data_IF_107945490873
#
_entry.id   IF_107945490873
#
_cell.length_a   1.000
_cell.length_b   1.000
_cell.length_c   1.000
_cell.angle_alpha   90.00
_cell.angle_beta   90.00
_cell.angle_gamma   90.00
#
_symmetry.space_group_name_H-M   'P 1'
#
loop_
_entity.id
_entity.type
_entity.pdbx_description
1 polymer ?
#
# COMPACT_ATOMS: atom_id res chain seq x y z
N UNK A 1 -19.87 -62.82 29.85
CA UNK A 1 -20.97 -62.29 30.92
C UNK A 1 -20.94 -62.34 32.22
N UNK A 2 -19.94 -63.02 33.07
CA UNK A 2 -20.31 -62.41 34.59
C UNK A 2 -19.23 -60.91 34.23
N UNK A 3 -18.42 -60.62 33.64
CA UNK A 3 -17.53 -59.57 33.82
C UNK A 3 -18.01 -58.50 32.96
N UNK A 4 -19.28 -58.86 32.05
CA UNK A 4 -19.90 -57.88 31.29
C UNK A 4 -20.81 -57.11 32.41
N UNK A 5 -21.35 -58.47 32.75
CA UNK A 5 -22.69 -57.57 33.98
C UNK A 5 -22.08 -56.73 34.96
N UNK A 6 -20.71 -57.58 35.62
CA UNK A 6 -20.27 -56.73 36.95
C UNK A 6 -19.89 -54.75 35.57
N UNK A 7 -19.69 -54.96 34.60
CA UNK A 7 -18.98 -53.61 34.17
C UNK A 7 -20.66 -53.04 33.70
N UNK A 8 -21.26 -53.77 33.35
CA UNK A 8 -22.39 -53.14 33.11
C UNK A 8 -23.17 -52.48 34.41
N UNK A 9 -23.10 -53.12 35.50
CA UNK A 9 -23.54 -52.25 37.00
C UNK A 9 -22.37 -51.38 37.31
N UNK A 10 -21.10 -51.13 36.86
CA UNK A 10 -20.42 -50.27 37.44
C UNK A 10 -20.51 -48.80 36.68
N UNK A 11 -20.83 -49.13 35.42
CA UNK A 11 -21.15 -48.22 34.72
C UNK A 11 -22.50 -47.54 34.63
N UNK A 12 -23.42 -47.98 35.20
CA UNK A 12 -25.11 -47.61 35.23
C UNK A 12 -24.96 -47.71 37.09
N UNK A 13 -24.62 -47.29 38.03
CA UNK A 13 -24.68 -47.73 39.28
C UNK A 13 -25.63 -46.67 39.70
N UNK A 14 -26.09 -45.40 38.77
CA UNK A 14 -27.77 -44.89 39.62
C UNK A 14 -28.79 -45.43 39.17
N UNK A 15 -28.47 -45.86 37.90
CA UNK A 15 -29.66 -47.09 37.37
C UNK A 15 -30.06 -48.21 38.18
N UNK A 16 -29.25 -48.71 38.80
CA UNK A 16 -28.70 -49.64 40.01
C UNK A 16 -29.63 -49.38 41.12
N UNK A 17 -29.08 -48.22 42.03
CA UNK A 17 -29.10 -47.81 43.08
C UNK A 17 -31.10 -47.34 43.08
N UNK A 18 -31.38 -47.15 41.58
CA UNK A 18 -33.09 -46.65 41.99
C UNK A 18 -34.02 -47.77 41.79
N UNK A 19 -33.20 -49.04 41.10
CA UNK A 19 -34.10 -49.99 41.43
C UNK A 19 -34.09 -50.81 42.80
N UNK A 20 -32.40 -51.17 43.43
CA UNK A 20 -32.60 -51.10 44.98
C UNK A 20 -33.52 -50.32 45.75
N UNK A 21 -33.39 -48.95 45.38
CA UNK A 21 -34.28 -48.60 46.28
C UNK A 21 -35.97 -48.52 45.85
N UNK A 22 -36.61 -48.91 44.78
CA UNK A 22 -38.04 -49.15 44.26
C UNK A 22 -38.23 -50.44 45.01
N UNK A 23 -37.43 -51.39 44.79
CA UNK A 23 -37.42 -52.64 46.13
C UNK A 23 -37.62 -52.57 46.97
N UNK A 24 -36.35 -51.95 47.57
CA UNK A 24 -36.99 -51.14 49.39
C UNK A 24 -37.94 -50.78 50.17
N UNK A 25 -38.22 -50.03 48.81
CA UNK A 25 -39.88 -49.43 49.23
C UNK A 25 -40.79 -50.21 49.09
N UNK A 26 -41.00 -51.34 48.18
CA UNK A 26 -42.06 -52.48 48.22
C UNK A 26 -42.08 -52.89 49.40
N UNK A 27 -41.18 -53.39 49.52
CA UNK A 27 -40.77 -54.43 50.85
C UNK A 27 -41.35 -53.51 52.14
N UNK A 28 -40.68 -52.83 52.29
CA UNK A 28 -41.20 -51.80 53.43
C UNK A 28 -42.22 -51.62 53.58
N UNK A 29 -42.88 -51.26 52.46
CA UNK A 29 -45.09 -51.49 52.43
C UNK A 29 -45.49 -52.59 52.85
N UNK A 30 -45.14 -53.40 52.29
CA UNK A 30 -45.70 -55.06 52.33
C UNK A 30 -44.61 -55.60 53.31
N UNK A 31 -43.99 -55.02 54.31
CA UNK A 31 -43.81 -55.95 55.65
C UNK A 31 -42.79 -57.43 55.45
N UNK A 32 -41.78 -57.12 54.23
CA UNK A 32 -41.42 -58.36 53.85
C UNK A 32 -41.69 -59.28 53.40
N UNK A 33 -43.20 -59.35 52.55
CA UNK A 33 -43.98 -60.49 52.05
C UNK A 33 -43.88 -60.46 50.57
N UNK A 34 -44.67 -61.35 49.83
CA UNK A 34 -44.89 -61.05 48.26
C UNK A 34 -46.07 -60.93 48.54
N UNK A 35 -46.58 -59.36 47.80
CA UNK A 35 -48.53 -59.89 48.05
C UNK A 35 -48.81 -61.21 47.17
N UNK A 36 -50.04 -61.62 47.70
CA UNK A 36 -50.98 -63.03 47.38
C UNK A 36 -51.95 -62.47 45.82
N UNK A 37 -51.98 -60.98 46.49
CA UNK A 37 -53.14 -60.43 45.49
C UNK A 37 -53.06 -59.69 44.37
N UNK A 38 -53.47 -60.10 43.19
CA UNK A 38 -52.81 -59.96 41.79
C UNK A 38 -53.13 -57.95 41.41
N UNK A 39 -53.77 -57.76 42.08
CA UNK A 39 -54.02 -56.17 42.21
C UNK A 39 -52.76 -54.99 42.98
N UNK A 40 -52.20 -55.62 44.07
CA UNK A 40 -51.42 -55.17 44.69
C UNK A 40 -49.79 -55.02 43.45
N UNK A 41 -49.98 -56.02 42.62
CA UNK A 41 -48.46 -56.04 41.49
C UNK A 41 -48.76 -55.29 40.35
N UNK A 42 -50.00 -54.70 40.20
CA UNK A 42 -50.53 -54.16 39.29
C UNK A 42 -50.57 -52.83 39.75
N UNK A 43 -50.70 -52.59 40.80
CA UNK A 43 -50.89 -50.97 41.15
C UNK A 43 -49.39 -50.73 41.58
N UNK A 44 -48.29 -51.78 41.63
CA UNK A 44 -46.92 -51.37 42.31
C UNK A 44 -46.16 -51.11 40.85
N UNK A 45 -46.88 -51.95 39.21
CA UNK A 45 -46.39 -51.54 38.17
C UNK A 45 -46.49 -50.53 37.51
N UNK A 46 -47.81 -49.62 38.16
CA UNK A 46 -48.48 -48.69 37.12
C UNK A 46 -47.44 -47.83 38.05
N UNK A 47 -47.22 -47.62 39.49
CA UNK A 47 -46.56 -46.58 40.40
C UNK A 47 -44.75 -46.61 39.81
N UNK A 48 -44.05 -47.46 39.46
CA UNK A 48 -43.01 -47.83 38.74
C UNK A 48 -43.09 -47.27 37.51
N UNK A 49 -43.88 -47.91 36.53
CA UNK A 49 -44.11 -47.56 35.33
C UNK A 49 -44.11 -45.81 35.46
N UNK A 50 -45.09 -45.21 35.95
CA UNK A 50 -45.34 -43.84 36.13
C UNK A 50 -43.91 -43.52 36.27
N UNK A 51 -43.11 -43.34 37.02
CA UNK A 51 -41.74 -42.56 37.61
C UNK A 51 -41.08 -42.84 36.66
N UNK A 52 -40.73 -44.43 35.88
CA UNK A 52 -39.92 -44.28 34.56
C UNK A 52 -40.42 -43.85 33.26
N UNK A 53 -41.45 -43.65 33.50
CA UNK A 53 -41.75 -42.72 32.07
C UNK A 53 -41.73 -40.96 31.90
N UNK A 54 -41.62 -40.46 33.50
CA UNK A 54 -41.39 -39.32 34.46
C UNK A 54 -39.68 -39.10 33.99
N UNK A 55 -39.20 -39.97 34.47
CA UNK A 55 -37.16 -39.90 34.43
C UNK A 55 -37.34 -40.04 33.19
N UNK A 56 -37.74 -40.91 32.28
CA UNK A 56 -37.52 -40.92 30.58
C UNK A 56 -37.74 -39.91 29.97
N UNK A 57 -38.83 -39.11 30.41
CA UNK A 57 -38.85 -37.87 29.96
C UNK A 57 -38.48 -36.49 29.98
N UNK A 58 -38.17 -36.57 31.17
CA UNK A 58 -36.67 -36.28 32.14
C UNK A 58 -35.53 -35.82 31.34
N UNK A 59 -35.11 -37.59 31.36
CA UNK A 59 -33.61 -37.40 30.32
C UNK A 59 -33.59 -37.23 29.25
N UNK A 60 -35.03 -37.35 28.05
CA UNK A 60 -34.84 -36.94 26.81
C UNK A 60 -34.74 -35.30 26.50
N UNK A 61 -35.68 -34.79 27.55
CA UNK A 61 -35.65 -32.98 27.12
C UNK A 61 -33.99 -32.68 28.12
N UNK A 62 -33.30 -33.04 28.93
CA UNK A 62 -32.06 -33.17 28.96
C UNK A 62 -31.31 -32.87 27.90
N UNK A 63 -31.54 -34.05 27.39
CA UNK A 63 -30.58 -35.00 25.92
C UNK A 63 -30.60 -33.38 24.81
N UNK A 64 -32.30 -33.41 24.81
CA UNK A 64 -32.22 -32.34 23.56
C UNK A 64 -31.41 -30.48 24.02
N UNK A 65 -31.69 -30.45 25.24
CA UNK A 65 -31.25 -29.21 25.68
C UNK A 65 -29.68 -29.15 25.47
N UNK A 66 -28.61 -30.49 25.58
CA UNK A 66 -27.21 -30.64 25.26
C UNK A 66 -27.27 -30.47 23.95
N UNK A 67 -28.17 -31.28 23.11
CA UNK A 67 -28.01 -31.45 21.53
C UNK A 67 -27.85 -29.67 21.26
N UNK A 68 -28.75 -29.46 21.73
CA UNK A 68 -29.41 -28.00 21.26
C UNK A 68 -28.10 -26.68 21.33
N UNK A 69 -27.38 -27.05 22.28
CA UNK A 69 -26.37 -26.10 23.19
C UNK A 69 -25.02 -26.60 21.93
N UNK A 70 -24.72 -28.13 21.95
CA UNK A 70 -23.48 -28.68 21.16
C UNK A 70 -24.22 -27.51 19.46
N UNK A 71 -25.35 -28.22 18.91
CA UNK A 71 -25.47 -27.94 17.92
C UNK A 71 -25.08 -26.25 17.54
N UNK A 72 -25.11 -24.97 18.33
CA UNK A 72 -24.88 -23.65 18.72
C UNK A 72 -23.83 -23.30 18.15
N UNK A 73 -23.04 -24.27 19.62
CA UNK A 73 -21.56 -24.19 19.36
C UNK A 73 -20.74 -24.16 18.12
N UNK A 74 -21.43 -25.37 17.69
CA UNK A 74 -20.94 -25.81 15.89
C UNK A 74 -21.51 -25.06 15.15
N UNK A 75 -22.48 -24.00 14.92
CA UNK A 75 -22.74 -23.59 14.36
C UNK A 75 -22.33 -21.84 14.09
N UNK A 76 -21.47 -21.75 15.14
CA UNK A 76 -20.77 -20.37 15.42
C UNK A 76 -19.53 -20.55 15.03
N UNK A 77 -18.88 -21.90 15.63
CA UNK A 77 -17.60 -22.23 14.78
C UNK A 77 -17.40 -22.01 13.52
N UNK A 78 -18.51 -22.84 12.63
CA UNK A 78 -18.72 -22.73 11.09
C UNK A 78 -18.70 -21.97 10.70
N UNK A 79 -19.75 -20.71 11.38
CA UNK A 79 -19.84 -19.79 10.16
C UNK A 79 -18.19 -19.05 10.63
N UNK A 80 -17.67 -18.60 11.66
CA UNK A 80 -16.13 -18.42 12.05
C UNK A 80 -15.43 -18.47 11.14
N UNK A 81 -15.24 -19.64 10.79
CA UNK A 81 -14.33 -20.48 9.90
C UNK A 81 -14.64 -20.26 8.95
N UNK A 82 -16.18 -20.13 8.17
CA UNK A 82 -16.69 -19.99 7.10
C UNK A 82 -16.57 -18.25 6.55
N UNK A 83 -16.69 -17.20 7.61
CA UNK A 83 -15.69 -15.84 7.20
C UNK A 83 -14.19 -15.90 7.06
N UNK A 84 -13.80 -16.66 7.43
CA UNK A 84 -12.26 -16.51 7.65
C UNK A 84 -11.92 -17.08 6.12
N UNK A 85 -12.58 -18.48 6.07
CA UNK A 85 -11.83 -18.81 4.38
C UNK A 85 -12.43 -17.66 3.28
N UNK A 86 -13.84 -17.32 3.65
CA UNK A 86 -14.46 -16.16 2.28
C UNK A 86 -12.90 -15.36 2.55
N UNK A 87 -12.36 -14.64 3.55
CA UNK A 87 -11.50 -13.81 4.14
C UNK A 87 -10.00 -14.07 2.88
N UNK A 88 -9.33 -15.26 3.27
CA UNK A 88 -8.39 -16.23 2.84
C UNK A 88 -8.82 -16.17 1.24
N UNK A 89 -9.99 -16.80 0.47
CA UNK A 89 -10.28 -16.67 -1.03
C UNK A 89 -10.03 -15.38 -1.21
N UNK A 90 -10.88 -14.12 -0.98
CA UNK A 90 -11.11 -12.73 -1.21
C UNK A 90 -9.46 -12.33 -1.25
N UNK A 91 -8.17 -12.63 -0.70
CA UNK A 91 -7.10 -12.65 -0.93
C UNK A 91 -6.40 -13.15 -1.80
N UNK A 92 -6.44 -14.54 -1.96
CA UNK A 92 -6.16 -15.46 -3.36
C UNK A 92 -6.74 -15.04 -4.33
N UNK A 93 -8.42 -14.56 -4.38
CA UNK A 93 -8.58 -13.84 -6.08
C UNK A 93 -7.78 -12.72 -6.25
N UNK A 94 -7.80 -11.65 -5.70
CA UNK A 94 -6.66 -10.28 -5.50
C UNK A 94 -5.54 -10.25 -5.67
N UNK A 95 -5.03 -11.52 -5.39
CA UNK A 95 -3.04 -11.84 -5.08
C UNK A 95 -3.05 -12.63 -6.84
N UNK A 96 -3.80 -13.33 -7.36
CA UNK A 96 -3.78 -13.88 -8.73
C UNK A 96 -4.24 -13.14 -9.51
N UNK A 97 -5.03 -12.18 -9.50
CA UNK A 97 -5.75 -11.03 -10.27
C UNK A 97 -4.53 -10.37 -10.64
N UNK A 98 -4.07 -9.80 -9.56
CA UNK A 98 -2.83 -8.61 -9.35
C UNK A 98 -1.95 -9.08 -9.96
N UNK A 99 -1.35 -10.19 -9.89
CA UNK A 99 0.08 -10.62 -10.22
C UNK A 99 -0.08 -10.97 -12.01
N UNK A 100 -1.42 -11.49 -12.44
CA UNK A 100 -1.65 -11.73 -14.06
C UNK A 100 -1.41 -10.21 -14.63
N UNK A 101 -2.16 -9.08 -13.72
CA UNK A 101 -2.31 -7.78 -14.13
C UNK A 101 -0.59 -7.08 -14.44
N UNK A 102 0.20 -8.05 -13.04
CA UNK A 102 1.52 -7.35 -13.52
C UNK A 102 2.66 -8.06 -13.93
N UNK A 103 2.32 -9.03 -14.53
CA UNK A 103 2.80 -9.76 -15.60
C UNK A 103 2.61 -9.33 -16.72
N UNK A 104 1.13 -8.83 -17.24
CA UNK A 104 1.08 -7.86 -18.42
C UNK A 104 1.57 -6.64 -18.40
N UNK A 105 1.34 -5.71 -17.53
CA UNK A 105 2.64 -4.96 -17.34
C UNK A 105 3.68 -5.30 -17.35
N UNK A 106 4.23 -6.03 -17.02
CA UNK A 106 5.88 -6.40 -17.26
C UNK A 106 6.52 -6.78 -18.88
N UNK A 107 5.17 -7.28 -19.27
CA UNK A 107 5.26 -7.77 -20.60
C UNK A 107 4.79 -6.38 -21.61
N UNK A 108 4.44 -5.51 -21.52
CA UNK A 108 4.41 -4.10 -22.23
C UNK A 108 5.39 -3.01 -21.94
N UNK A 109 6.09 -3.07 -20.46
CA UNK A 109 7.10 -2.49 -20.27
C UNK A 109 8.55 -3.04 -20.81
N UNK A 110 8.98 -4.40 -21.01
CA UNK A 110 9.73 -4.83 -21.71
C UNK A 110 9.49 -4.51 -23.25
N UNK A 111 8.33 -4.47 -23.63
CA UNK A 111 8.28 -3.71 -25.39
C UNK A 111 8.49 -2.69 -25.24
N UNK A 112 8.59 -1.46 -24.01
CA UNK A 112 8.31 -0.09 -24.75
C UNK A 112 9.73 -0.03 -24.48
N UNK A 113 10.69 -0.89 -23.49
CA UNK A 113 12.29 -0.66 -22.95
C UNK A 113 13.26 -1.50 -23.76
N UNK A 114 12.89 -1.95 -24.35
CA UNK A 114 13.32 -3.05 -26.13
C UNK A 114 14.17 -2.02 -27.05
N UNK A 115 15.17 -1.86 -27.67
CA UNK A 115 16.36 -1.44 -28.08
C UNK A 115 15.47 -1.33 -29.78
N UNK A 116 14.78 -2.76 -30.11
CA UNK A 116 14.67 -3.24 -31.42
C UNK A 116 13.19 -2.35 -31.96
N UNK A 117 12.28 -1.84 -30.71
CA UNK A 117 11.01 -1.30 -30.87
C UNK A 117 11.22 -0.11 -30.98
N UNK A 118 12.35 0.65 -30.53
CA UNK A 118 12.10 1.92 -30.96
C UNK A 118 13.08 2.65 -32.03
N UNK A 119 13.98 3.63 -32.36
CA UNK A 119 14.71 4.34 -33.18
C UNK A 119 16.00 4.30 -32.52
N UNK A 120 16.99 4.54 -33.70
CA UNK A 120 18.51 4.59 -33.65
C UNK A 120 19.26 3.72 -32.72
N UNK A 121 18.34 2.77 -32.81
CA UNK A 121 18.91 1.78 -31.65
C UNK A 121 18.58 1.78 -30.06
N UNK A 122 17.92 2.84 -29.91
CA UNK A 122 17.30 3.33 -28.82
C UNK A 122 15.58 2.86 -28.09
N UNK A 123 15.63 2.49 -27.17
CA UNK A 123 13.87 1.93 -26.80
C UNK A 123 13.12 2.95 -27.11
N UNK A 124 11.91 2.55 -26.90
CA UNK A 124 10.81 3.88 -26.86
C UNK A 124 10.97 4.56 -25.67
N UNK A 125 11.28 4.40 -24.62
CA UNK A 125 11.27 5.17 -23.22
C UNK A 125 12.76 5.55 -23.51
N UNK A 126 13.72 5.69 -23.56
CA UNK A 126 15.20 6.25 -24.32
C UNK A 126 14.70 7.28 -25.32
N UNK A 127 13.83 7.09 -26.57
CA UNK A 127 13.59 8.10 -27.20
C UNK A 127 12.36 9.14 -26.60
N UNK A 128 11.25 8.44 -26.03
CA UNK A 128 10.37 9.74 -25.25
C UNK A 128 11.19 10.44 -24.25
N UNK A 129 12.29 9.66 -23.83
CA UNK A 129 13.22 10.50 -21.88
C UNK A 129 13.92 11.76 -22.96
N UNK A 130 14.65 11.26 -23.61
CA UNK A 130 15.43 12.36 -24.40
C UNK A 130 14.35 13.06 -24.66
N UNK A 131 13.14 13.39 -25.71
CA UNK A 131 12.44 14.47 -26.23
C UNK A 131 12.52 15.50 -24.71
N UNK A 132 11.82 14.52 -23.94
CA UNK A 132 11.56 15.27 -22.77
C UNK A 132 13.42 15.68 -21.65
N UNK A 133 13.54 15.52 -22.21
CA UNK A 133 15.39 16.54 -21.49
C UNK A 133 15.50 17.73 -22.23
N UNK A 134 15.30 17.14 -23.89
CA UNK A 134 15.63 18.53 -25.08
C UNK A 134 14.96 19.56 -25.21
N UNK A 135 13.04 19.70 -24.59
CA UNK A 135 12.74 20.41 -25.02
C UNK A 135 12.39 21.27 -23.73
N UNK A 136 11.86 22.74 -24.20
CA UNK A 136 11.92 23.53 -22.91
C UNK A 136 10.65 23.70 -21.94
N UNK A 137 9.12 23.13 -23.41
CA UNK A 137 8.08 23.75 -22.25
C UNK A 137 7.12 22.55 -22.75
N UNK A 138 6.25 22.48 -21.66
CA UNK A 138 4.95 20.83 -21.90
C UNK A 138 4.46 21.58 -23.31
N UNK A 139 4.12 22.56 -23.21
CA UNK A 139 2.92 23.03 -24.65
C UNK A 139 4.32 22.45 -25.94
N UNK A 140 5.17 22.48 -26.01
CA UNK A 140 5.85 21.80 -27.55
C UNK A 140 6.42 20.29 -27.51
N UNK A 141 6.59 19.71 -26.18
CA UNK A 141 6.52 18.63 -26.09
C UNK A 141 5.09 17.69 -26.22
N UNK A 142 4.13 18.83 -25.78
CA UNK A 142 2.74 18.11 -26.24
C UNK A 142 2.74 17.92 -27.54
N UNK A 143 3.07 18.99 -28.40
CA UNK A 143 2.69 19.09 -29.72
C UNK A 143 3.64 18.40 -30.40
N UNK A 144 4.41 17.86 -30.37
CA UNK A 144 5.65 16.99 -30.61
C UNK A 144 5.17 15.26 -30.55
N UNK A 145 5.20 14.75 -29.14
CA UNK A 145 4.62 13.78 -28.92
C UNK A 145 3.36 13.40 -29.05
N UNK A 146 2.72 14.25 -29.44
CA UNK A 146 0.94 13.96 -29.49
C UNK A 146 0.18 14.05 -30.57
N UNK A 147 1.13 14.50 -31.76
CA UNK A 147 0.57 15.06 -33.19
C UNK A 147 1.71 14.02 -33.82
N UNK A 148 3.06 13.76 -34.05
CA UNK A 148 3.95 13.82 -35.15
C UNK A 148 4.85 12.23 -34.54
N UNK A 149 4.62 11.61 -33.49
CA UNK A 149 5.31 10.48 -32.82
C UNK A 149 4.48 9.25 -32.13
N UNK A 150 4.37 8.70 -33.63
CA UNK A 150 3.62 7.16 -33.33
C UNK A 150 3.71 6.34 -32.30
N UNK A 151 5.27 6.60 -32.09
CA UNK A 151 5.93 5.31 -30.85
C UNK A 151 5.48 6.34 -29.11
N UNK A 152 4.59 7.62 -28.88
CA UNK A 152 3.96 7.65 -27.52
C UNK A 152 2.60 7.17 -27.50
N UNK A 153 2.14 6.43 -28.78
CA UNK A 153 0.85 5.77 -28.17
C UNK A 153 1.76 4.95 -27.67
N UNK A 154 1.82 4.19 -27.95
CA UNK A 154 2.56 2.45 -26.92
C UNK A 154 2.58 3.08 -25.47
N UNK A 155 3.38 4.08 -25.24
CA UNK A 155 3.52 4.41 -23.90
C UNK A 155 2.10 5.03 -23.38
N UNK A 156 1.04 5.85 -24.08
CA UNK A 156 -0.17 6.25 -23.47
C UNK A 156 -1.11 4.68 -23.56
N UNK A 157 -1.15 4.06 -24.23
CA UNK A 157 -1.41 2.80 -24.05
C UNK A 157 -0.98 2.20 -22.45
N UNK A 158 0.14 2.27 -22.75
CA UNK A 158 1.01 1.54 -20.82
C UNK A 158 0.55 2.01 -19.58
N UNK A 159 0.06 3.65 -20.06
CA UNK A 159 -0.01 4.33 -18.90
C UNK A 159 -1.70 4.03 -17.92
N UNK A 160 -2.41 4.03 -19.37
CA UNK A 160 -4.16 3.40 -19.37
C UNK A 160 -3.94 2.14 -18.81
N UNK A 161 -3.40 1.27 -18.81
CA UNK A 161 -3.22 -0.16 -18.26
C UNK A 161 -2.37 0.32 -16.94
N UNK A 162 -1.59 1.31 -16.58
CA UNK A 162 -1.18 1.15 -15.12
C UNK A 162 -1.98 1.51 -14.29
N UNK A 163 -2.96 2.71 -15.00
CA UNK A 163 -3.93 3.41 -14.35
C UNK A 163 -5.10 2.18 -13.57
N UNK A 164 -5.37 1.22 -14.75
CA UNK A 164 -6.40 0.29 -13.90
C UNK A 164 -5.93 -0.77 -13.02
N UNK A 165 -4.44 -0.95 -13.46
CA UNK A 165 -3.86 -1.43 -11.86
C UNK A 165 -4.00 -0.66 -10.85
N UNK A 166 -3.53 0.75 -10.93
CA UNK A 166 -3.52 1.21 -9.63
C UNK A 166 -4.97 1.00 -8.73
N UNK A 167 -6.41 1.62 -9.61
CA UNK A 167 -7.85 1.56 -9.53
C UNK A 167 -7.66 0.30 -9.00
N UNK A 168 -7.08 -1.02 -9.57
CA UNK A 168 -7.41 -2.17 -8.79
C UNK A 168 -7.21 -2.62 -7.72
N UNK A 169 -6.02 -2.17 -7.28
CA UNK A 169 -5.74 -1.64 -6.18
C UNK A 169 -5.82 -0.89 -4.53
N UNK A 170 -6.59 -0.06 -5.26
CA UNK A 170 -7.34 1.20 -4.55
C UNK A 170 -8.65 0.74 -4.27
N UNK A 171 -9.70 -0.23 -5.20
CA UNK A 171 -10.64 -0.92 -5.02
C UNK A 171 -10.59 -1.98 -4.13
N UNK A 172 -9.16 -2.26 -3.73
CA UNK A 172 -8.80 -3.52 -3.23
C UNK A 172 -8.40 -3.40 -1.56
N UNK A 173 -7.98 -1.72 -1.25
CA UNK A 173 -7.03 -1.40 -0.30
C UNK A 173 -6.78 -1.86 0.73
N UNK A 174 -7.84 -2.70 1.20
CA UNK A 174 -7.58 -3.50 2.64
C UNK A 174 -6.63 -4.57 2.27
N UNK A 175 -6.10 -4.61 1.23
CA UNK A 175 -4.99 -6.12 0.88
C UNK A 175 -4.03 -5.33 0.94
N UNK A 176 -4.02 -4.03 0.18
CA UNK A 176 -2.44 -3.11 -0.35
C UNK A 176 -2.10 -2.49 1.23
N UNK A 177 -1.96 -2.57 2.51
CA UNK A 177 -1.38 -2.38 4.00
C UNK A 177 0.21 -2.07 3.74
N UNK A 178 0.38 -1.11 4.33
CA UNK A 178 1.32 -0.02 4.17
C UNK A 178 1.93 -0.27 2.75
N UNK A 179 1.06 -0.24 1.74
CA UNK A 179 0.82 0.11 0.17
C UNK A 179 2.20 -1.03 -0.54
N UNK A 180 1.91 -2.23 -0.06
CA UNK A 180 3.24 -3.91 -0.23
C UNK A 180 2.89 -3.28 -1.65
N UNK A 181 1.31 -3.60 -2.28
CA UNK A 181 1.30 -4.11 -3.71
C UNK A 181 1.62 -2.85 -4.89
N UNK A 182 1.24 -1.73 -4.36
CA UNK A 182 1.57 -0.63 -5.04
C UNK A 182 2.87 -0.37 -5.46
N UNK A 183 3.31 -0.29 -3.99
CA UNK A 183 5.18 -0.27 -4.37
C UNK A 183 6.14 -1.42 -4.53
N UNK A 184 5.28 -2.78 -4.76
CA UNK A 184 5.93 -3.93 -5.58
C UNK A 184 5.99 -3.21 -7.40
N UNK A 185 4.68 -3.09 -7.47
CA UNK A 185 4.24 -2.34 -9.23
C UNK A 185 5.16 -1.42 -9.47
N UNK A 186 5.60 -0.44 -8.28
CA UNK A 186 6.34 1.03 -8.44
C UNK A 186 7.96 0.31 -8.64
N UNK A 187 8.22 -1.15 -8.21
CA UNK A 187 9.73 -1.31 -8.31
C UNK A 187 9.96 -1.41 -9.91
N UNK A 188 9.15 -2.01 -10.69
CA UNK A 188 9.61 -2.15 -11.76
C UNK A 188 9.73 -1.08 -12.48
N UNK A 189 9.11 0.31 -11.91
CA UNK A 189 9.60 1.11 -13.08
C UNK A 189 11.25 2.19 -12.94
N UNK A 190 11.41 2.60 -14.01
CA UNK A 190 12.63 2.75 -14.17
C UNK A 190 12.44 4.10 -13.94
N UNK A 191 13.63 4.72 -13.50
CA UNK A 191 13.71 6.15 -13.11
C UNK A 191 12.97 7.11 -14.48
N UNK A 192 13.16 6.92 -15.56
CA UNK A 192 12.93 7.35 -16.76
C UNK A 192 11.78 7.23 -17.09
N UNK A 193 11.51 6.02 -17.04
CA UNK A 193 9.33 5.76 -16.59
C UNK A 193 8.84 6.65 -15.52
N UNK A 194 9.25 6.71 -14.79
CA UNK A 194 8.48 7.60 -13.45
C UNK A 194 8.53 8.95 -13.93
N UNK A 195 9.44 9.23 -14.43
CA UNK A 195 9.22 11.19 -15.03
C UNK A 195 8.13 10.87 -16.42
N UNK A 196 8.42 10.43 -17.45
CA UNK A 196 7.57 9.82 -18.35
C UNK A 196 6.28 9.95 -17.95
N UNK A 197 5.65 9.03 -16.61
CA UNK A 197 4.58 9.11 -15.73
C UNK A 197 3.94 10.22 -15.31
N UNK A 198 5.66 11.09 -14.85
CA UNK A 198 4.55 12.26 -14.29
C UNK A 198 4.37 13.79 -15.56
N UNK A 199 5.29 13.49 -16.44
CA UNK A 199 5.13 14.72 -17.56
C UNK A 199 3.65 14.07 -17.89
N UNK A 200 3.16 12.68 -18.15
CA UNK A 200 2.15 12.28 -18.78
C UNK A 200 0.57 12.58 -18.06
N UNK A 201 0.92 12.89 -17.08
CA UNK A 201 -0.10 13.05 -15.78
C UNK A 201 0.07 14.70 -15.57
N UNK A 202 0.22 15.33 -15.99
CA UNK A 202 0.66 16.66 -16.26
C UNK A 202 0.05 17.74 -17.05
N UNK A 203 -0.97 18.83 -16.42
CA UNK A 203 -1.53 19.80 -17.46
C UNK A 203 -2.75 18.83 -18.15
N UNK A 204 -3.67 17.76 -17.62
CA UNK A 204 -4.09 16.81 -18.16
C UNK A 204 -5.63 17.55 -17.72
N UNK A 205 -6.80 17.11 -18.71
CA UNK A 205 -8.36 17.35 -17.87
C UNK A 205 -8.70 16.55 -17.04
N UNK A 206 -9.93 16.63 -16.45
CA UNK A 206 -10.43 16.60 -15.39
C UNK A 206 -10.32 14.77 -15.27
N UNK A 207 -10.48 13.98 -16.71
CA UNK A 207 -10.78 12.73 -16.23
C UNK A 207 -9.16 11.99 -15.80
N UNK A 208 -8.29 12.66 -15.71
CA UNK A 208 -7.03 12.11 -15.03
C UNK A 208 -7.22 12.29 -13.47
N UNK A 209 -8.06 13.06 -12.70
CA UNK A 209 -7.71 13.73 -10.77
C UNK A 209 -7.81 12.30 -10.21
N UNK A 210 -8.47 10.83 -10.76
CA UNK A 210 -8.66 9.91 -10.40
C UNK A 210 -6.78 9.42 -10.01
N UNK A 211 -6.32 8.99 -11.39
CA UNK A 211 -4.94 8.62 -11.61
C UNK A 211 -4.31 9.39 -10.53
N UNK A 212 -4.26 10.37 -10.72
CA UNK A 212 -3.27 11.66 -10.54
C UNK A 212 -3.38 10.99 -8.01
N UNK A 213 -4.65 11.20 -8.00
CA UNK A 213 -5.02 10.68 -6.79
C UNK A 213 -4.28 9.07 -6.84
N UNK A 214 -4.57 8.35 -7.40
CA UNK A 214 -3.87 6.95 -6.92
C UNK A 214 -2.02 7.12 -7.00
N UNK A 215 -1.47 8.25 -7.99
CA UNK A 215 -0.01 8.19 -7.85
C UNK A 215 0.47 9.00 -6.29
N UNK A 216 -0.65 9.98 -6.22
CA UNK A 216 -0.87 10.55 -4.48
C UNK A 216 -0.70 9.55 -3.59
N UNK A 217 -1.48 8.55 -3.15
CA UNK A 217 -1.90 7.79 -2.41
C UNK A 217 -1.40 6.42 -2.23
N UNK A 218 -0.10 6.60 -3.61
CA UNK A 218 0.74 5.09 -3.27
C UNK A 218 2.20 5.86 -3.26
N UNK A 219 2.09 7.16 -3.60
CA UNK A 219 3.75 7.84 -3.04
C UNK A 219 4.22 7.27 -4.27
N UNK A 220 3.89 7.52 -5.57
CA UNK A 220 4.53 6.63 -6.96
C UNK A 220 5.84 7.09 -7.29
N UNK A 221 5.81 8.40 -7.08
CA UNK A 221 7.05 8.92 -7.65
C UNK A 221 8.11 9.33 -6.55
N UNK A 222 8.30 8.52 -5.03
CA UNK A 222 9.18 8.72 -4.54
C UNK A 222 10.97 7.99 -4.92
N UNK A 223 11.14 7.51 -5.76
CA UNK A 223 11.89 7.55 -6.34
C UNK A 223 12.32 8.02 -7.52
N UNK A 224 11.59 9.05 -8.47
CA UNK A 224 11.91 9.74 -9.17
C UNK A 224 12.91 10.61 -8.93
N UNK A 225 14.28 10.66 -10.26
CA UNK A 225 15.94 11.71 -10.10
C UNK A 225 15.31 12.96 -10.89
N UNK A 226 14.41 13.49 -10.13
CA UNK A 226 13.73 14.98 -10.54
C UNK A 226 14.73 16.27 -10.42
N UNK A 227 15.82 15.72 -9.75
CA UNK A 227 17.18 16.93 -9.72
C UNK A 227 17.86 16.48 -11.03
N UNK A 228 18.49 15.06 -11.00
CA UNK A 228 18.89 15.05 -12.52
C UNK A 228 18.19 15.77 -13.63
N UNK A 229 17.09 15.44 -13.94
CA UNK A 229 16.12 15.87 -14.79
C UNK A 229 16.32 17.51 -15.02
N UNK A 230 16.13 18.32 -13.77
CA UNK A 230 16.50 19.69 -13.22
C UNK A 230 17.49 20.55 -14.29
N UNK A 231 18.74 19.58 -13.99
CA UNK A 231 19.97 19.61 -14.60
C UNK A 231 20.30 19.69 -15.91
N UNK A 232 19.60 18.57 -16.32
CA UNK A 232 19.01 18.23 -17.84
C UNK A 232 18.88 19.19 -18.19
N UNK A 233 17.39 19.99 -18.17
CA UNK A 233 16.52 21.16 -18.18
C UNK A 233 17.86 22.58 -18.05
N UNK A 234 17.91 22.92 -17.49
CA UNK A 234 19.13 23.68 -17.40
C UNK A 234 20.00 24.08 -17.95
N UNK A 235 20.74 23.25 -18.20
CA UNK A 235 21.71 22.91 -19.05
C UNK A 235 21.56 23.23 -20.86
N UNK A 236 20.56 22.74 -21.21
CA UNK A 236 19.74 22.93 -23.07
C UNK A 236 19.30 24.40 -22.60
N UNK A 237 18.33 24.87 -21.37
CA UNK A 237 17.81 26.36 -21.54
C UNK A 237 18.56 27.06 -21.66
N UNK A 238 20.54 27.28 -20.58
CA UNK A 238 20.96 27.76 -20.57
C UNK A 238 22.46 27.97 -21.34
N UNK A 239 22.98 26.77 -21.67
CA UNK A 239 23.80 26.16 -22.28
C UNK A 239 24.95 26.71 -21.36
N UNK A 240 24.84 26.26 -20.04
CA UNK A 240 25.81 26.91 -19.08
C UNK A 240 26.47 24.92 -18.58
N UNK A 241 27.50 24.64 -18.33
CA UNK A 241 27.87 23.71 -18.13
C UNK A 241 27.06 22.65 -16.63
N UNK A 242 27.49 21.48 -17.29
CA UNK A 242 26.10 20.11 -15.94
C UNK A 242 26.84 20.97 -14.99
N UNK A 243 28.19 20.76 -14.42
CA UNK A 243 29.03 20.84 -13.17
C UNK A 243 29.07 22.87 -12.41
N UNK A 244 28.56 23.65 -13.40
CA UNK A 244 28.28 24.46 -12.81
C UNK A 244 26.98 24.72 -12.51
N UNK A 245 26.06 24.04 -13.17
CA UNK A 245 24.39 23.66 -12.63
C UNK A 245 24.10 22.83 -11.47
N UNK A 246 24.69 21.86 -11.34
CA UNK A 246 25.03 21.25 -10.27
C UNK A 246 25.36 21.85 -8.75
N UNK A 247 26.40 22.78 -9.16
CA UNK A 247 26.46 23.96 -7.84
C UNK A 247 25.89 24.44 -7.69
N UNK A 248 25.33 25.52 -8.90
CA UNK A 248 24.27 26.04 -8.30
C UNK A 248 23.30 25.75 -7.38
N UNK A 249 22.54 24.54 -7.79
CA UNK A 249 21.70 23.91 -7.09
C UNK A 249 21.16 23.33 -6.14
N UNK A 250 22.74 23.24 -5.60
CA UNK A 250 23.01 22.52 -4.44
C UNK A 250 24.44 23.54 -3.40
N UNK A 251 23.89 24.71 -3.92
CA UNK A 251 25.37 25.73 -3.20
C UNK A 251 23.87 26.73 -2.46
N UNK A 252 22.61 26.57 -3.45
CA UNK A 252 21.77 27.03 -2.71
C UNK A 252 21.54 26.42 -0.76
N UNK A 253 21.81 25.33 -1.11
CA UNK A 253 21.21 23.84 0.14
C UNK A 253 22.41 24.58 1.21
N UNK A 254 23.38 25.21 0.77
CA UNK A 254 24.62 25.11 2.00
C UNK A 254 24.13 26.45 2.48
N UNK A 255 23.87 27.87 1.68
CA UNK A 255 23.56 29.04 2.40
C UNK A 255 22.75 28.91 3.59
N UNK A 256 22.26 28.30 3.34
CA UNK A 256 21.04 27.89 4.37
C UNK A 256 21.19 27.70 5.53
N UNK A 257 22.44 26.34 5.97
CA UNK A 257 22.82 25.62 6.98
C UNK A 257 23.34 26.79 7.65
N UNK A 258 24.02 27.56 7.37
CA UNK A 258 25.20 28.58 7.84
C UNK A 258 24.13 30.01 8.40
N UNK A 259 22.67 29.80 7.92
CA UNK A 259 22.22 30.88 8.65
C UNK A 259 21.49 30.86 9.83
N UNK A 260 21.46 29.90 10.61
CA UNK A 260 22.17 30.02 11.94
C UNK A 260 22.75 30.61 12.54
N UNK A 261 22.82 31.88 13.20
CA UNK A 261 23.43 32.36 14.25
C UNK A 261 24.53 31.26 14.92
N UNK A 262 25.76 31.53 14.75
CA UNK A 262 27.04 31.98 16.02
C UNK A 262 28.21 31.57 15.29
N UNK A 263 28.79 32.42 14.16
CA UNK A 263 30.30 32.39 14.57
C UNK A 263 30.71 33.20 15.73
N UNK A 264 31.60 32.45 16.86
CA UNK A 264 32.26 33.28 17.88
C UNK A 264 33.02 34.40 17.44
N UNK A 265 32.93 35.66 17.97
CA UNK A 265 34.12 36.88 18.22
C UNK A 265 35.56 36.63 18.70
N UNK A 266 36.22 35.38 17.92
CA UNK A 266 37.47 35.07 18.57
C UNK A 266 37.75 34.21 17.29
N UNK A 267 38.30 34.75 15.89
CA UNK A 267 38.94 33.68 15.50
C UNK A 267 40.55 34.31 15.69
N UNK A 268 41.76 33.94 16.31
CA UNK A 268 42.70 34.62 16.23
C UNK A 268 43.91 34.34 14.88
N UNK A 269 44.64 36.01 15.00
CA UNK A 269 45.54 36.11 13.06
C UNK A 269 46.03 35.05 13.04
N UNK A 270 46.23 33.89 13.52
CA UNK A 270 47.23 32.60 12.83
C UNK A 270 45.71 32.02 11.64
N UNK A 271 44.49 32.36 11.44
CA UNK A 271 43.18 31.72 11.22
C UNK A 271 43.01 32.85 10.02
N UNK A 272 43.76 33.39 9.67
CA UNK A 272 43.45 34.64 8.63
C UNK A 272 43.96 34.08 7.31
N UNK A 273 45.02 33.44 7.22
CA UNK A 273 45.92 33.45 5.95
C UNK A 273 45.97 31.82 5.41
N UNK A 274 44.79 31.22 6.00
CA UNK A 274 44.19 30.05 5.50
C UNK A 274 42.82 30.38 5.07
N UNK A 275 42.12 31.70 5.76
CA UNK A 275 40.55 31.51 5.31
C UNK A 275 41.15 33.34 4.66
N UNK A 276 41.52 33.31 3.82
CA UNK A 276 41.65 34.42 2.82
C UNK A 276 40.77 34.02 1.41
N UNK A 277 41.22 32.66 1.10
CA UNK A 277 40.81 31.44 0.45
C UNK A 277 39.31 31.23 -0.06
N UNK A 278 38.99 30.47 1.14
CA UNK A 278 37.35 31.11 1.16
C UNK A 278 36.30 31.95 0.92
N UNK A 279 37.17 32.75 1.83
CA UNK A 279 36.03 34.59 1.89
C UNK A 279 36.61 35.21 0.48
N UNK A 280 37.79 34.81 0.01
CA UNK A 280 37.59 35.58 -1.57
C UNK A 280 36.75 34.54 -2.44
N UNK A 281 36.77 32.90 -1.93
CA UNK A 281 36.40 32.37 -2.81
C UNK A 281 34.24 32.37 -2.85
N UNK A 282 33.98 32.71 -1.19
CA UNK A 282 32.48 33.08 -0.80
C UNK A 282 32.73 34.31 -1.63
N UNK A 283 33.07 35.69 -1.44
CA UNK A 283 33.24 36.78 -2.09
C UNK A 283 32.77 36.95 -3.63
N UNK A 284 33.94 36.48 -4.33
CA UNK A 284 33.33 36.19 -5.70
C UNK A 284 32.55 35.01 -5.53
N UNK A 285 32.29 34.33 -5.09
CA UNK A 285 31.16 33.17 -5.23
C UNK A 285 29.74 34.38 -5.28
N UNK A 286 29.76 34.58 -3.97
CA UNK A 286 28.54 35.95 -3.37
C UNK A 286 28.25 36.85 -5.26
N UNK A 287 29.26 37.64 -5.44
CA UNK A 287 29.67 38.30 -6.58
C UNK A 287 29.36 38.17 -8.18
N UNK A 288 29.40 36.89 -8.14
CA UNK A 288 29.45 35.95 -8.84
C UNK A 288 28.23 35.05 -9.03
N UNK A 289 27.38 34.93 -7.65
CA UNK A 289 26.21 34.32 -7.36
C UNK A 289 25.17 35.93 -7.86
N UNK A 290 25.23 37.02 -7.67
CA UNK A 290 24.45 38.34 -7.93
C UNK A 290 24.27 38.65 -9.02
N UNK A 291 25.87 38.30 -9.96
CA UNK A 291 25.62 38.36 -11.07
C UNK A 291 24.94 37.07 -11.85
N UNK A 292 24.88 36.10 -11.22
CA UNK A 292 24.27 34.73 -12.06
C UNK A 292 22.79 34.69 -11.41
N UNK A 293 22.28 34.93 -10.36
CA UNK A 293 21.22 35.38 -9.64
C UNK A 293 20.35 36.26 -11.07
N UNK A 294 21.08 37.29 -11.33
CA UNK A 294 20.55 38.87 -12.34
C UNK A 294 20.58 37.81 -13.73
N UNK A 295 21.31 37.05 -14.16
CA UNK A 295 21.63 36.38 -15.18
C UNK A 295 20.58 35.39 -15.89
N UNK A 296 20.05 34.72 -14.80
CA UNK A 296 19.46 33.83 -14.10
C UNK A 296 17.90 34.00 -14.13
N UNK A 297 17.89 35.18 -13.77
CA UNK A 297 16.39 36.18 -13.60
C UNK A 297 16.36 36.63 -14.94
N UNK A 298 17.35 36.84 -15.36
CA UNK A 298 17.31 37.22 -17.62
C UNK A 298 16.88 36.08 -17.74
N UNK A 299 16.98 34.72 -17.51
CA UNK A 299 16.61 33.56 -18.29
C UNK A 299 15.51 32.65 -17.73
N UNK A 300 15.23 33.46 -16.45
CA UNK A 300 13.42 33.05 -15.59
C UNK A 300 12.43 34.11 -15.87
N UNK A 301 13.02 35.23 -16.60
CA UNK A 301 12.38 36.70 -16.57
C UNK A 301 11.17 36.33 -18.12
N UNK A 302 11.82 35.94 -18.99
CA UNK A 302 11.20 35.51 -20.21
C UNK A 302 10.32 34.30 -20.63
N UNK A 303 9.37 33.79 -20.03
CA UNK A 303 8.72 32.59 -20.27
C UNK A 303 8.41 31.22 -20.02
N UNK A 304 10.16 30.84 -20.02
CA UNK A 304 10.82 29.44 -20.04
C UNK A 304 10.60 29.12 -18.58
N UNK A 305 10.47 29.90 -17.53
CA UNK A 305 10.23 29.05 -15.87
C UNK A 305 9.32 28.87 -16.00
N UNK A 306 8.04 29.55 -16.24
CA UNK A 306 6.50 29.29 -15.57
C UNK A 306 6.01 28.48 -16.69
N UNK A 307 6.84 27.71 -18.10
CA UNK A 307 6.32 26.38 -18.62
C UNK A 307 7.28 24.88 -18.88
N UNK A 308 8.16 25.36 -17.64
CA UNK A 308 8.90 24.19 -17.45
C UNK A 308 8.15 23.29 -16.77
N UNK A 309 7.90 21.99 -17.84
CA UNK A 309 7.75 20.77 -17.52
C UNK A 309 8.35 20.34 -15.92
N UNK A 310 9.37 20.22 -15.31
CA UNK A 310 9.69 20.09 -13.85
C UNK A 310 8.56 21.08 -13.15
N UNK A 311 8.53 22.36 -13.18
CA UNK A 311 7.86 23.12 -12.12
C UNK A 311 6.71 22.90 -12.44
N UNK A 312 5.76 22.84 -13.10
CA UNK A 312 4.69 21.86 -13.29
C UNK A 312 4.17 20.73 -12.91
N UNK A 313 5.12 19.79 -12.91
CA UNK A 313 5.23 18.33 -12.17
C UNK A 313 5.27 18.74 -10.71
N UNK A 314 5.86 19.74 -10.43
CA UNK A 314 6.37 20.00 -9.13
C UNK A 314 4.77 20.46 -8.57
N UNK A 315 4.64 21.82 -8.99
CA UNK A 315 2.96 22.24 -8.08
C UNK A 315 1.73 21.45 -8.93
N UNK A 316 2.00 20.52 -9.43
CA UNK A 316 0.41 19.72 -9.73
C UNK A 316 0.70 18.52 -8.98
N UNK A 317 1.51 17.64 -9.30
CA UNK A 317 1.73 16.34 -8.35
C UNK A 317 2.06 17.04 -6.79
N UNK A 318 0.95 16.80 -5.69
CA UNK A 318 1.10 16.65 -4.55
C UNK A 318 2.90 16.15 -4.26
N UNK A 319 2.72 17.26 -2.61
CA UNK A 319 4.02 16.30 -1.82
C UNK A 319 4.32 15.12 -1.80
N UNK A 320 2.95 14.46 -1.64
CA UNK A 320 2.80 12.94 -1.16
C UNK A 320 3.01 12.10 -2.21
N UNK A 321 2.93 12.14 -3.65
CA UNK A 321 3.51 11.65 -4.69
C UNK A 321 4.91 10.98 -4.29
N UNK A 322 5.47 12.20 -3.50
CA UNK A 322 7.10 12.45 -3.88
C UNK A 322 7.68 11.84 -2.45
N UNK A 323 6.70 11.45 -1.47
CA UNK A 323 6.62 11.41 -0.17
C UNK A 323 8.47 10.65 0.18
N UNK A 324 9.29 11.01 0.68
CA UNK A 324 10.93 10.27 0.94
C UNK A 324 11.60 10.93 -0.11
N UNK A 325 11.20 11.58 -1.15
CA UNK A 325 12.36 12.07 -2.29
C UNK A 325 12.77 13.63 -1.73
N UNK A 326 14.26 13.30 -1.51
CA UNK A 326 14.84 14.47 -1.04
C UNK A 326 15.60 15.89 -2.20
N UNK A 327 15.41 14.59 -3.57
CA UNK A 327 15.14 15.66 -4.40
C UNK A 327 14.18 16.47 -5.02
N UNK A 328 12.54 16.37 -4.66
CA UNK A 328 11.91 17.07 -4.71
C UNK A 328 12.05 17.80 -3.75
N UNK A 329 12.08 17.97 -2.53
CA UNK A 329 12.42 18.70 -1.65
C UNK A 329 12.87 19.85 -1.75
N UNK A 330 14.47 19.62 -2.18
CA UNK A 330 15.54 20.68 -3.06
C UNK A 330 14.80 21.46 -3.71
N UNK A 331 14.45 20.70 -4.75
CA UNK A 331 13.66 21.40 -5.75
C UNK A 331 12.85 22.40 -5.94
N UNK A 332 11.46 22.17 -5.02
CA UNK A 332 10.62 22.77 -4.40
C UNK A 332 11.06 24.15 -3.66
N UNK A 333 11.94 23.94 -3.40
CA UNK A 333 12.42 25.29 -2.57
C UNK A 333 12.98 26.30 -3.40
N UNK A 334 13.94 25.60 -4.37
CA UNK A 334 14.70 26.35 -5.15
C UNK A 334 13.39 27.29 -6.30
N UNK A 335 12.50 26.59 -6.77
CA UNK A 335 11.29 27.13 -7.09
C UNK A 335 10.63 28.17 -6.43
N UNK A 336 10.24 27.33 -4.95
CA UNK A 336 9.80 28.90 -4.23
C UNK A 336 10.87 30.07 -3.92
N UNK A 337 11.55 30.34 -3.98
CA UNK A 337 12.48 31.33 -3.85
C UNK A 337 12.55 32.35 -5.30
N UNK A 338 12.18 31.29 -6.65
CA UNK A 338 11.90 32.04 -7.46
C UNK A 338 10.63 33.17 -7.89
N UNK A 339 10.20 32.09 -7.27
CA UNK A 339 8.49 32.42 -7.26
C UNK A 339 8.33 33.73 -6.43
N UNK A 340 8.65 33.48 -5.49
CA UNK A 340 8.58 34.74 -4.44
C UNK A 340 9.30 35.75 -4.43
N UNK A 341 9.97 36.11 -4.80
CA UNK A 341 11.26 37.33 -5.58
C UNK A 341 10.50 37.72 -6.85
#
# INVERSE_FOLDING_TARGET
MFKEICDFLKNNKWYVLLVVVLLGLYFYKFHNGLSANSDDWANFGSYIGGIFAAVTLLSVLHGMQLERKRFNEQKEEFEKEKKEQEEYRRKEEFERTFFMLLEEHNNKLRFLENKENGIDGKSIVDNVYKYLEYHATLKEIRFYLEREYSLYADMNVYFLNLYHILKYIDENSRFNVNNRYSSLLRSFLSRKVLYILAYHLCDRNSDFDNYINYIKKFHFLEHMSIFDLEVGFLKVSSNYREDAIYRFLSGMEVFKKNNYSYLPNSFTDEAKDNCSDWMEYYLESRNKFTLSKNKFKLLTKYNIAKDCVNLKILKQLHSDAFLGNMDYLKLIHFYQEIINE
#
